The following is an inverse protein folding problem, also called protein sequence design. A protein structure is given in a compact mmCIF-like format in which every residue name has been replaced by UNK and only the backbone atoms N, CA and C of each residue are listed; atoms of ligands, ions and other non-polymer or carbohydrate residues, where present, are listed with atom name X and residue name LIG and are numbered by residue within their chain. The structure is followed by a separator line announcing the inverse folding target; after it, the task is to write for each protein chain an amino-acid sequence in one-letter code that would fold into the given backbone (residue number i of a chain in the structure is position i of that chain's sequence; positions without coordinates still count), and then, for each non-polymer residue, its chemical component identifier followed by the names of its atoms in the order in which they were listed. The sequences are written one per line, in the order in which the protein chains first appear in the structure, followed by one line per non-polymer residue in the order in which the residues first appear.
data_IF_016395843723
#
_entry.id   IF_016395843723
#
_cell.length_a   1.000
_cell.length_b   1.000
_cell.length_c   1.000
_cell.angle_alpha   90.00
_cell.angle_beta   90.00
_cell.angle_gamma   90.00
#
_symmetry.space_group_name_H-M   'P 1'
#
loop_
_entity.id
_entity.type
_entity.pdbx_description
1 polymer ?
#
# COMPACT_ATOMS: atom_id res chain seq x y z
N UNK A 1 59.93 -30.10 0.83
CA UNK A 1 59.93 -28.90 0.21
C UNK A 1 59.00 -28.96 -1.29
N UNK A 2 58.82 -30.35 -2.46
CA UNK A 2 58.13 -30.01 -2.88
C UNK A 2 56.90 -30.19 -2.39
N UNK A 3 56.31 -31.10 -1.61
CA UNK A 3 54.92 -31.23 -1.04
C UNK A 3 54.64 -29.69 -0.58
N UNK A 4 55.58 -29.02 0.26
CA UNK A 4 55.10 -27.83 0.67
C UNK A 4 54.44 -26.56 -0.62
N UNK A 5 55.20 -26.81 -1.40
CA UNK A 5 55.33 -25.86 -2.60
C UNK A 5 53.55 -26.28 -3.31
N UNK A 6 53.34 -27.49 -3.48
CA UNK A 6 52.09 -27.93 -4.05
C UNK A 6 51.34 -27.78 -2.99
N UNK A 7 51.35 -28.18 -2.18
CA UNK A 7 50.20 -27.66 -0.89
C UNK A 7 49.89 -25.90 -0.87
N UNK A 8 50.63 -24.83 -1.12
CA UNK A 8 51.01 -23.78 -1.39
C UNK A 8 50.21 -23.12 -2.68
N UNK A 9 50.52 -23.64 -3.36
CA UNK A 9 49.64 -23.61 -4.94
C UNK A 9 48.66 -23.68 -5.00
N UNK A 10 48.08 -25.12 -4.03
CA UNK A 10 46.43 -25.50 -4.31
C UNK A 10 45.37 -24.65 -3.24
N UNK A 11 46.37 -24.23 -2.22
CA UNK A 11 45.93 -23.25 -1.30
C UNK A 11 45.80 -22.30 -2.32
N UNK A 12 46.29 -21.26 -3.01
CA UNK A 12 46.11 -20.62 -3.96
C UNK A 12 44.87 -20.64 -5.04
N UNK A 13 44.72 -21.83 -5.79
CA UNK A 13 43.95 -21.74 -6.51
C UNK A 13 41.85 -22.29 -6.25
N UNK A 14 42.62 -22.48 -4.64
CA UNK A 14 41.34 -22.51 -3.88
C UNK A 14 40.46 -21.58 -3.75
N UNK A 15 41.49 -20.42 -3.09
CA UNK A 15 41.20 -19.10 -3.01
C UNK A 15 40.64 -18.42 -4.21
N UNK A 16 41.33 -18.78 -5.18
CA UNK A 16 40.89 -17.90 -6.82
C UNK A 16 39.36 -18.52 -7.14
N UNK A 17 39.31 -19.17 -7.16
CA UNK A 17 37.98 -20.07 -7.32
C UNK A 17 36.47 -19.47 -6.16
N UNK A 18 37.09 -19.62 -5.16
CA UNK A 18 36.01 -19.02 -3.71
C UNK A 18 35.77 -17.68 -4.67
N UNK A 19 37.00 -16.78 -4.64
CA UNK A 19 36.25 -15.56 -4.93
C UNK A 19 35.88 -15.44 -6.43
N UNK A 20 36.03 -16.22 -7.04
CA UNK A 20 35.27 -15.85 -8.53
C UNK A 20 33.81 -16.64 -8.58
N UNK A 21 33.56 -17.59 -7.40
CA UNK A 21 32.27 -18.16 -7.29
C UNK A 21 31.25 -17.09 -6.73
N UNK A 22 32.23 -15.89 -5.43
CA UNK A 22 31.66 -14.93 -4.41
C UNK A 22 30.90 -13.85 -5.48
N UNK A 23 32.00 -13.78 -6.41
CA UNK A 23 32.17 -12.01 -7.44
C UNK A 23 30.59 -12.44 -8.46
N UNK A 24 30.44 -13.77 -9.32
CA UNK A 24 29.34 -14.31 -9.70
C UNK A 24 28.33 -14.37 -8.57
N UNK A 25 27.91 -14.78 -7.42
CA UNK A 25 26.84 -14.70 -6.99
C UNK A 25 26.21 -13.27 -6.37
N UNK A 26 27.23 -12.56 -6.46
CA UNK A 26 27.33 -10.81 -5.98
C UNK A 26 26.67 -10.33 -7.37
N UNK A 27 27.05 -10.78 -8.51
CA UNK A 27 26.46 -9.95 -9.89
C UNK A 27 25.38 -10.55 -10.10
N UNK A 28 24.79 -11.88 -9.66
CA UNK A 28 23.55 -12.45 -9.84
C UNK A 28 22.25 -11.97 -8.73
N UNK A 29 22.74 -11.50 -7.75
CA UNK A 29 22.01 -10.81 -7.06
C UNK A 29 21.72 -9.64 -7.70
N UNK A 30 22.88 -8.55 -7.46
CA UNK A 30 22.93 -7.35 -8.17
C UNK A 30 21.96 -7.11 -9.15
N UNK A 31 21.95 -8.28 -10.28
CA UNK A 31 21.01 -8.65 -11.13
C UNK A 31 19.48 -8.41 -11.07
N UNK A 32 19.09 -9.41 -10.11
CA UNK A 32 18.09 -9.92 -9.74
C UNK A 32 17.39 -8.38 -9.03
N UNK A 33 18.36 -7.72 -7.98
CA UNK A 33 17.78 -6.59 -7.45
C UNK A 33 17.05 -5.20 -8.55
N UNK A 34 18.32 -5.74 -9.72
CA UNK A 34 18.40 -4.08 -10.69
C UNK A 34 16.64 -4.15 -11.47
N UNK A 35 16.38 -5.76 -11.68
CA UNK A 35 15.23 -6.38 -12.48
C UNK A 35 14.19 -5.60 -11.33
N UNK A 36 13.84 -5.63 -10.61
CA UNK A 36 12.85 -5.66 -9.06
C UNK A 36 12.86 -4.06 -9.10
N UNK A 37 13.77 -2.96 -9.60
CA UNK A 37 14.10 -1.87 -9.22
C UNK A 37 13.60 -1.24 -10.70
N UNK A 38 13.51 -2.32 -12.03
CA UNK A 38 12.74 -1.85 -13.60
C UNK A 38 11.36 -2.08 -13.88
N UNK A 39 10.84 -2.60 -11.90
CA UNK A 39 9.15 -3.06 -12.21
C UNK A 39 8.73 -1.27 -12.99
N UNK A 40 7.95 -1.37 -13.71
CA UNK A 40 7.62 0.39 -13.52
C UNK A 40 6.56 0.62 -12.26
N UNK A 41 6.74 1.51 -11.55
CA UNK A 41 6.17 2.17 -10.72
C UNK A 41 4.96 2.29 -11.09
N UNK A 42 3.65 2.21 -10.72
CA UNK A 42 2.54 2.37 -11.14
C UNK A 42 2.42 4.14 -10.79
N UNK A 43 1.85 4.36 -12.21
CA UNK A 43 1.61 5.70 -12.56
C UNK A 43 0.83 6.91 -11.65
N UNK A 44 0.35 6.28 -10.69
CA UNK A 44 -0.54 6.76 -9.66
C UNK A 44 0.07 6.30 -8.45
N UNK A 45 0.69 7.40 -7.86
CA UNK A 45 1.27 7.07 -6.40
C UNK A 45 0.58 8.21 -5.24
N UNK A 46 -0.94 7.96 -5.80
CA UNK A 46 -1.85 8.87 -4.80
C UNK A 46 -2.35 8.29 -3.74
N UNK A 47 -2.50 9.17 -2.60
CA UNK A 47 -3.28 8.50 -1.49
C UNK A 47 -5.09 8.47 -2.05
N UNK A 48 -6.03 8.05 -1.60
CA UNK A 48 -7.01 8.01 -1.34
C UNK A 48 -7.87 7.66 -0.31
N UNK A 49 -8.63 8.84 0.19
CA UNK A 49 -9.83 8.97 1.17
C UNK A 49 -11.27 8.56 1.08
N UNK A 50 -12.05 7.70 1.66
CA UNK A 50 -13.29 7.74 1.34
C UNK A 50 -14.10 8.42 2.63
N UNK A 51 -14.53 9.31 2.67
CA UNK A 51 -15.29 10.20 3.82
C UNK A 51 -16.87 9.80 3.19
N UNK A 52 -17.35 9.68 4.58
CA UNK A 52 -19.15 9.68 4.77
C UNK A 52 -19.11 11.06 5.47
N UNK A 53 -20.46 11.36 4.85
CA UNK A 53 -21.06 12.99 4.64
C UNK A 53 -22.55 12.60 5.83
N UNK A 54 -22.98 13.32 5.81
CA UNK A 54 -24.68 13.80 6.40
C UNK A 54 -24.83 11.94 6.46
N UNK A 55 -24.61 12.02 7.82
CA UNK A 55 -24.27 10.61 8.71
C UNK A 55 -25.75 11.05 9.23
N UNK A 56 -27.10 9.80 9.06
CA UNK A 56 -27.77 10.08 10.05
C UNK A 56 -28.26 9.91 11.42
N UNK A 57 -28.06 11.10 12.54
CA UNK A 57 -28.32 11.26 13.57
C UNK A 57 -29.30 10.31 14.49
N UNK A 58 -29.45 9.19 14.77
CA UNK A 58 -30.13 8.16 15.87
C UNK A 58 -29.59 8.04 16.99
N UNK A 59 -31.10 7.72 17.92
CA UNK A 59 -30.36 7.54 19.59
C UNK A 59 -29.47 6.35 19.98
N UNK A 60 -28.92 5.86 18.76
CA UNK A 60 -27.71 4.54 18.83
C UNK A 60 -26.17 4.90 18.12
N UNK A 61 -26.90 6.18 17.35
CA UNK A 61 -25.41 7.13 16.96
C UNK A 61 -25.26 8.49 17.50
N UNK A 62 -24.47 8.53 18.63
CA UNK A 62 -24.28 9.68 19.63
C UNK A 62 -22.73 10.31 19.35
N UNK A 63 -22.41 9.87 17.74
CA UNK A 63 -21.57 10.66 17.40
C UNK A 63 -21.69 11.68 16.71
N UNK A 64 -21.24 13.02 17.17
CA UNK A 64 -21.39 14.12 16.12
C UNK A 64 -20.36 14.13 15.44
N UNK A 65 -20.71 13.49 14.28
CA UNK A 65 -19.36 13.71 13.08
C UNK A 65 -19.92 13.75 11.96
N UNK A 66 -19.69 15.49 11.33
CA UNK A 66 -20.44 15.99 10.05
C UNK A 66 -19.31 14.93 8.94
N UNK A 67 -18.64 14.30 9.09
CA UNK A 67 -17.65 13.67 7.96
C UNK A 67 -17.06 12.76 8.75
N UNK A 68 -16.87 11.79 8.47
CA UNK A 68 -15.95 10.33 9.03
C UNK A 68 -15.09 9.68 8.12
N UNK A 69 -13.82 9.77 8.29
CA UNK A 69 -13.37 8.82 7.24
C UNK A 69 -13.62 6.91 7.29
N UNK A 70 -14.08 6.61 6.36
CA UNK A 70 -14.74 5.63 6.05
C UNK A 70 -13.52 4.78 5.68
N UNK A 71 -12.54 4.85 4.83
CA UNK A 71 -11.02 4.10 4.60
C UNK A 71 -10.06 5.07 3.87
N UNK A 72 -8.90 5.01 4.54
CA UNK A 72 -7.85 5.69 3.63
C UNK A 72 -6.75 4.73 2.96
N UNK A 73 -6.70 4.91 2.12
CA UNK A 73 -5.62 3.90 1.53
C UNK A 73 -4.60 5.25 1.04
N UNK A 74 -3.23 4.39 1.81
CA UNK A 74 -1.60 5.13 1.63
C UNK A 74 -1.16 5.14 0.40
N UNK A 75 -0.24 6.02 0.13
CA UNK A 75 0.40 5.93 -0.82
C UNK A 75 1.03 4.99 -1.47
N UNK A 76 0.50 3.77 -2.44
CA UNK A 76 1.78 3.06 -3.18
C UNK A 76 0.78 1.76 -2.49
N UNK A 77 -0.33 1.45 -1.64
CA UNK A 77 -0.49 0.14 -0.93
C UNK A 77 -1.22 -0.36 -2.01
N UNK A 78 -1.81 0.47 -2.88
CA UNK A 78 -3.24 -0.15 -3.56
C UNK A 78 -3.30 0.53 -4.84
N UNK A 79 -2.46 0.70 -6.01
CA UNK A 79 -2.17 1.28 -7.20
C UNK A 79 -3.11 0.95 -8.61
N UNK A 80 -4.00 -0.24 -8.09
CA UNK A 80 -4.59 -0.81 -8.73
C UNK A 80 -6.89 -0.93 -8.54
N UNK A 81 -6.47 0.15 -7.36
CA UNK A 81 -8.08 0.03 -6.44
C UNK A 81 -8.82 1.03 -8.12
N UNK A 82 -9.65 0.56 -8.15
CA UNK A 82 -10.37 1.62 -8.93
C UNK A 82 -11.21 2.62 -8.27
N UNK A 83 -10.90 3.96 -8.91
CA UNK A 83 -11.66 4.96 -7.63
C UNK A 83 -13.33 4.82 -8.19
N UNK A 84 -13.60 5.31 -7.19
CA UNK A 84 -15.43 5.19 -7.11
C UNK A 84 -15.83 6.37 -8.01
N UNK A 85 -16.49 5.96 -8.94
CA UNK A 85 -16.89 7.51 -9.38
C UNK A 85 -18.70 7.76 -8.87
N UNK A 86 -19.30 9.13 -9.06
CA UNK A 86 -20.37 9.68 -8.54
C UNK A 86 -21.60 8.75 -9.25
N UNK A 87 -22.76 8.39 -8.01
CA UNK A 87 -23.24 7.85 -8.27
C UNK A 87 -23.04 6.04 -7.76
N UNK A 88 -22.27 5.97 -7.76
CA UNK A 88 -21.45 4.50 -7.10
C UNK A 88 -21.77 4.32 -5.57
N UNK A 89 -22.79 3.00 -5.13
CA UNK A 89 -22.59 2.72 -3.57
C UNK A 89 -21.09 2.13 -3.17
N UNK A 90 -20.85 2.70 -2.20
CA UNK A 90 -19.58 2.27 -0.95
C UNK A 90 -19.98 2.13 0.44
N UNK A 91 -20.00 0.97 0.77
CA UNK A 91 -19.77 0.65 2.16
C UNK A 91 -18.70 -0.18 3.03
N UNK A 92 -18.19 -0.10 4.79
CA UNK A 92 -17.37 -0.04 5.15
C UNK A 92 -17.43 -0.24 6.08
N UNK A 93 -16.91 -0.53 7.19
CA UNK A 93 -17.19 -0.61 9.11
C UNK A 93 -16.22 0.20 9.10
N UNK A 94 -16.95 1.05 10.18
CA UNK A 94 -16.28 2.79 11.04
C UNK A 94 -15.88 2.03 12.13
N UNK A 95 -14.73 2.66 12.98
CA UNK A 95 -15.06 2.48 14.57
C UNK A 95 -14.51 3.58 14.93
N UNK A 96 -15.20 3.77 16.50
CA UNK A 96 -14.75 4.43 16.80
C UNK A 96 -15.37 4.17 18.85
N UNK A 97 -13.93 4.21 18.78
CA UNK A 97 -13.24 3.70 19.85
C UNK A 97 -13.37 1.77 19.98
N UNK A 98 -14.41 1.33 21.36
CA UNK A 98 -14.48 -0.23 20.75
C UNK A 98 -15.93 -0.33 20.00
N UNK A 99 -16.77 1.00 19.46
CA UNK A 99 -17.80 0.64 18.88
C UNK A 99 -17.72 0.50 17.11
N UNK A 100 -18.56 -0.80 16.69
CA UNK A 100 -18.36 -0.87 15.42
C UNK A 100 -19.81 -0.19 14.49
N UNK A 101 -19.40 0.61 13.81
CA UNK A 101 -20.67 0.73 12.78
C UNK A 101 -20.33 0.40 11.00
N UNK A 102 -21.42 -0.37 10.79
CA UNK A 102 -21.42 -0.72 9.33
C UNK A 102 -22.47 0.57 8.51
N UNK A 103 -21.59 0.97 7.74
CA UNK A 103 -22.24 2.25 6.79
C UNK A 103 -22.22 2.10 5.39
N UNK A 104 -23.07 2.65 4.84
CA UNK A 104 -23.03 2.31 3.24
C UNK A 104 -23.71 4.13 2.76
N UNK A 105 -23.13 4.62 1.94
CA UNK A 105 -23.60 5.62 1.18
C UNK A 105 -23.39 5.76 -0.66
N UNK A 106 -23.69 6.78 -1.07
CA UNK A 106 -23.59 7.07 -2.47
C UNK A 106 -22.58 8.07 -2.22
N UNK A 107 -21.68 7.97 -3.71
CA UNK A 107 -20.97 8.69 -3.89
C UNK A 107 -21.11 10.03 -4.92
N UNK A 108 -21.15 11.05 -4.24
CA UNK A 108 -21.14 12.63 -4.67
C UNK A 108 -20.60 13.46 -5.08
N UNK A 109 -19.20 13.15 -4.74
CA UNK A 109 -17.76 13.69 -5.62
C UNK A 109 -16.69 13.24 -5.39
N UNK A 110 -15.61 13.60 -6.25
CA UNK A 110 -14.71 13.03 -6.52
C UNK A 110 -13.91 14.23 -7.06
N UNK A 111 -12.96 14.68 -5.89
CA UNK A 111 -12.07 15.54 -6.14
C UNK A 111 -10.40 15.39 -5.94
N UNK A 112 -9.63 15.63 -6.71
CA UNK A 112 -8.05 15.53 -6.43
C UNK A 112 -7.54 17.08 -6.17
N UNK A 113 -6.98 16.54 -4.97
CA UNK A 113 -6.11 17.48 -4.25
C UNK A 113 -4.74 17.50 -4.64
N UNK A 114 -3.89 18.34 -5.69
CA UNK A 114 -2.86 18.76 -6.26
C UNK A 114 -1.76 18.74 -5.05
N UNK A 115 -2.21 19.28 -4.10
CA UNK A 115 -1.18 20.06 -2.89
C UNK A 115 -0.85 18.74 -2.26
N UNK A 116 -1.68 18.04 -1.50
CA UNK A 116 -1.50 16.43 -0.98
C UNK A 116 -1.23 15.53 -2.13
N UNK A 117 -0.90 15.07 -3.37
CA UNK A 117 -1.59 14.02 -3.61
C UNK A 117 -2.48 13.31 -3.13
N UNK A 118 -3.63 13.63 -2.84
CA UNK A 118 -4.89 12.69 -2.32
C UNK A 118 -5.97 13.01 -3.36
N UNK A 119 -6.56 11.60 -3.36
CA UNK A 119 -7.98 11.71 -4.21
C UNK A 119 -9.17 11.73 -3.08
N UNK A 120 -9.85 12.73 -2.86
CA UNK A 120 -11.41 12.72 -1.84
C UNK A 120 -12.25 12.34 -2.22
N UNK A 121 -12.68 11.22 -1.51
CA UNK A 121 -14.35 10.32 -2.20
C UNK A 121 -15.00 11.00 -1.29
N UNK A 122 -15.85 11.96 -1.27
CA UNK A 122 -17.51 12.47 -0.59
C UNK A 122 -18.52 11.17 -0.86
N UNK A 123 -18.98 10.66 0.42
CA UNK A 123 -19.89 9.94 -0.16
C UNK A 123 -20.91 10.93 0.73
N UNK A 124 -22.39 10.49 0.33
CA UNK A 124 -23.62 10.54 1.33
C UNK A 124 -23.92 9.44 2.24
N UNK A 125 -23.98 9.19 3.49
CA UNK A 125 -24.53 8.21 4.14
C UNK A 125 -26.29 7.87 4.06
N UNK A 126 -26.44 6.56 3.53
CA UNK A 126 -27.57 6.26 3.13
C UNK A 126 -28.12 5.14 4.45
N UNK A 127 -27.49 4.33 4.92
CA UNK A 127 -27.63 3.46 6.11
C UNK A 127 -26.41 3.30 6.91
N UNK A 128 -26.50 3.79 8.42
CA UNK A 128 -25.81 3.85 9.30
C UNK A 128 -26.36 2.73 10.22
N UNK A 129 -25.88 1.82 10.93
CA UNK A 129 -26.23 0.17 11.68
C UNK A 129 -24.88 -0.03 12.78
N UNK A 130 -25.26 -0.19 14.16
CA UNK A 130 -24.56 -0.60 14.94
C UNK A 130 -24.25 -2.03 14.74
N UNK A 131 -22.65 -2.67 14.06
CA UNK A 131 -22.70 -3.80 14.51
C UNK A 131 -22.09 -4.43 15.92
#
# INVERSE_FOLDING_TARGET
MIQSVIYLICAILVSVAIGAFLSFAISKLGERNAKKDNIPKPKHHWSMGIYMDDIPQNEQNTAYLDSVPLKIYERGEYSDLPIPRVGEEVGGVYYSGQRKFGMEGIVTNVHYNTDLDLIVVSCKCTEIRKI
#
